data_IF_195149524652
#
_entry.id   IF_195149524652
#
_cell.length_a   1.000
_cell.length_b   1.000
_cell.length_c   1.000
_cell.angle_alpha   90.00
_cell.angle_beta   90.00
_cell.angle_gamma   90.00
#
_symmetry.space_group_name_H-M   'P 1'
#
loop_
_entity.id
_entity.type
_entity.pdbx_description
1 polymer ?
#
# COMPACT_ATOMS: atom_id res chain seq x y z
N UNK A 1 76.23 6.64 -3.40
CA UNK A 1 75.29 5.74 -2.62
C UNK A 1 74.29 5.59 -2.84
N UNK A 2 73.90 4.69 -3.40
CA UNK A 2 72.61 4.41 -4.48
C UNK A 2 71.95 4.03 -3.89
N UNK A 3 70.16 4.11 -4.21
CA UNK A 3 68.96 3.53 -3.70
C UNK A 3 68.75 2.79 -4.57
N UNK A 4 68.11 1.60 -4.21
CA UNK A 4 67.77 0.74 -5.81
C UNK A 4 66.39 1.42 -5.43
N UNK A 5 65.21 1.31 -6.22
CA UNK A 5 63.89 1.64 -6.57
C UNK A 5 63.25 0.42 -6.86
N UNK A 6 62.57 0.21 -6.02
CA UNK A 6 61.45 -1.35 -6.53
C UNK A 6 60.38 -0.55 -7.00
N UNK A 7 60.71 -1.74 -7.85
CA UNK A 7 59.29 -1.43 -9.10
C UNK A 7 58.26 -2.56 -8.86
N UNK A 8 57.12 -2.63 -7.44
CA UNK A 8 55.92 -3.08 -7.32
C UNK A 8 55.41 -2.85 -8.55
N UNK A 9 54.91 -3.63 -9.50
CA UNK A 9 53.62 -4.01 -10.20
C UNK A 9 52.31 -3.96 -9.62
N UNK A 10 51.65 -3.20 -9.09
CA UNK A 10 49.98 -3.23 -8.86
C UNK A 10 49.45 -4.27 -9.93
N UNK A 11 48.93 -5.51 -9.95
CA UNK A 11 48.39 -5.65 -10.80
C UNK A 11 46.93 -5.65 -10.37
N UNK A 12 45.99 -4.55 -11.18
CA UNK A 12 44.84 -4.88 -10.69
C UNK A 12 43.94 -5.77 -11.92
N UNK A 13 43.31 -6.81 -10.78
CA UNK A 13 42.80 -7.47 -11.21
C UNK A 13 41.15 -7.15 -11.16
N UNK A 14 40.94 -6.60 -12.45
CA UNK A 14 39.53 -5.96 -12.96
C UNK A 14 38.90 -7.63 -12.93
N UNK A 15 37.95 -6.91 -11.29
CA UNK A 15 36.38 -8.40 -11.35
C UNK A 15 35.79 -7.97 -12.32
N UNK A 16 35.58 -8.71 -13.88
CA UNK A 16 34.33 -8.26 -14.74
C UNK A 16 33.43 -8.91 -13.96
N UNK A 17 32.44 -7.64 -13.06
CA UNK A 17 30.99 -8.01 -13.04
C UNK A 17 30.63 -8.00 -14.26
N UNK A 18 29.87 -9.26 -14.16
CA UNK A 18 29.08 -10.11 -15.04
C UNK A 18 27.65 -9.24 -15.23
N UNK A 19 27.55 -9.12 -16.35
CA UNK A 19 25.73 -8.02 -16.12
C UNK A 19 24.69 -9.62 -16.04
N UNK A 20 23.81 -9.00 -14.94
CA UNK A 20 23.24 -10.34 -14.81
C UNK A 20 22.00 -10.35 -15.93
N UNK A 21 21.71 -11.70 -16.66
CA UNK A 21 20.92 -11.76 -18.33
C UNK A 21 19.81 -11.32 -17.83
N UNK A 22 19.14 -10.52 -16.92
CA UNK A 22 17.57 -10.36 -16.95
C UNK A 22 17.12 -8.75 -16.56
N UNK A 23 18.55 -8.16 -16.93
CA UNK A 23 18.02 -6.90 -17.02
C UNK A 23 17.88 -6.20 -18.19
N UNK A 24 18.91 -7.10 -19.32
CA UNK A 24 18.68 -6.43 -21.20
C UNK A 24 17.40 -6.32 -21.30
N UNK A 25 16.42 -7.28 -21.26
CA UNK A 25 15.33 -6.80 -22.01
C UNK A 25 13.87 -7.15 -21.19
N UNK A 26 13.98 -6.87 -19.83
CA UNK A 26 12.88 -6.29 -18.57
C UNK A 26 12.34 -5.12 -18.78
N UNK A 27 11.21 -4.97 -18.67
CA UNK A 27 10.45 -3.29 -18.63
C UNK A 27 10.82 -2.97 -17.44
N UNK A 28 11.34 -1.46 -17.52
CA UNK A 28 11.02 -0.48 -16.73
C UNK A 28 9.84 -0.29 -16.21
N UNK A 29 9.43 -0.71 -14.87
CA UNK A 29 7.62 -0.26 -14.74
C UNK A 29 7.79 1.07 -13.94
N UNK A 30 6.69 1.94 -14.82
CA UNK A 30 6.16 3.39 -14.38
C UNK A 30 5.46 2.30 -13.03
N UNK A 31 5.31 3.42 -12.33
CA UNK A 31 4.26 3.20 -11.08
C UNK A 31 2.80 3.34 -11.51
N UNK A 32 2.19 2.31 -11.37
CA UNK A 32 0.79 2.08 -12.20
C UNK A 32 -0.83 2.84 -11.42
N UNK A 33 -0.05 3.44 -10.33
CA UNK A 33 -1.37 4.39 -9.93
C UNK A 33 -0.54 6.31 -9.64
N UNK A 34 -1.93 6.65 -9.92
CA UNK A 34 -1.78 8.23 -9.88
C UNK A 34 -2.05 8.86 -8.51
N UNK A 35 -1.00 8.71 -8.20
CA UNK A 35 -0.96 8.93 -6.67
C UNK A 35 0.11 9.24 -5.93
N UNK A 36 0.36 9.75 -4.47
CA UNK A 36 1.15 10.08 -3.79
C UNK A 36 1.78 8.77 -2.58
N UNK A 37 2.60 7.91 -2.93
CA UNK A 37 2.76 6.94 -2.39
C UNK A 37 2.86 7.25 -0.61
N UNK A 38 2.37 6.67 0.42
CA UNK A 38 2.35 6.97 1.99
C UNK A 38 1.81 7.89 2.35
N UNK A 39 0.90 8.64 1.76
CA UNK A 39 0.02 9.87 1.64
C UNK A 39 -1.64 9.18 1.14
N UNK A 40 -1.46 9.42 -0.02
CA UNK A 40 -2.86 9.11 -0.94
C UNK A 40 -3.06 7.74 -1.21
N UNK A 41 -1.97 7.09 -1.45
CA UNK A 41 -2.50 5.49 -1.42
C UNK A 41 -0.76 4.51 -0.84
N UNK A 42 -1.30 3.24 -0.83
CA UNK A 42 -0.19 2.96 0.07
C UNK A 42 0.00 1.17 -0.44
N UNK A 43 1.79 0.78 -0.33
CA UNK A 43 1.79 -0.87 -0.64
C UNK A 43 1.27 -1.59 0.48
N UNK A 44 0.12 -2.46 0.40
CA UNK A 44 0.24 -3.32 1.75
C UNK A 44 0.67 -4.75 1.58
N UNK A 45 0.76 -5.65 0.24
CA UNK A 45 1.16 -6.81 0.49
C UNK A 45 1.21 -6.85 -1.22
N UNK A 46 2.64 -7.80 -0.59
CA UNK A 46 3.44 -8.08 -2.01
C UNK A 46 3.31 -9.24 -1.77
N UNK A 47 4.01 -9.85 -3.23
CA UNK A 47 3.86 -11.36 -3.75
C UNK A 47 4.58 -12.49 -2.99
N UNK A 48 3.68 -13.55 -2.55
CA UNK A 48 4.36 -14.08 -1.80
C UNK A 48 5.23 -15.31 -2.62
N UNK A 49 5.98 -15.35 -2.00
CA UNK A 49 7.71 -16.11 -1.99
C UNK A 49 7.78 -17.39 -1.67
N UNK A 50 6.92 -17.58 -0.32
CA UNK A 50 6.72 -19.02 0.24
C UNK A 50 5.87 -20.28 -0.51
N UNK A 51 6.99 -20.84 -0.91
CA UNK A 51 6.08 -22.01 -2.47
C UNK A 51 5.67 -23.20 -1.11
N UNK A 52 5.47 -23.01 0.13
CA UNK A 52 4.56 -23.48 1.31
C UNK A 52 3.67 -23.01 1.46
N UNK A 53 2.52 -23.37 2.25
CA UNK A 53 1.39 -22.70 2.83
C UNK A 53 1.65 -21.69 4.11
N UNK A 54 2.91 -21.23 4.09
CA UNK A 54 3.18 -20.17 4.91
C UNK A 54 2.93 -18.87 4.03
N UNK A 55 3.53 -17.56 3.88
CA UNK A 55 4.19 -16.98 3.22
C UNK A 55 5.37 -15.78 3.70
N UNK A 56 5.59 -15.34 2.82
CA UNK A 56 7.00 -14.16 2.77
C UNK A 56 6.79 -13.08 1.81
N UNK A 57 7.11 -11.94 2.07
CA UNK A 57 7.38 -11.03 0.80
C UNK A 57 9.00 -10.88 0.69
N UNK A 58 8.99 -10.34 -0.36
CA UNK A 58 10.39 -9.90 -1.66
C UNK A 58 11.64 -9.60 -0.13
N UNK A 59 11.64 -8.99 1.18
CA UNK A 59 12.34 -8.68 2.55
C UNK A 59 12.46 -9.63 3.13
N UNK A 60 11.45 -10.87 3.30
CA UNK A 60 11.54 -11.91 4.13
C UNK A 60 10.47 -12.02 5.07
N UNK A 61 9.60 -10.48 4.95
CA UNK A 61 8.48 -9.82 5.77
C UNK A 61 7.46 -10.51 5.67
N UNK A 62 6.11 -10.05 6.96
CA UNK A 62 5.11 -10.27 6.85
C UNK A 62 4.01 -9.90 5.91
N UNK A 63 4.29 -9.00 5.02
CA UNK A 63 3.53 -8.55 4.25
C UNK A 63 3.33 -8.66 3.13
N UNK A 64 2.68 -10.25 3.27
CA UNK A 64 2.11 -10.77 2.22
C UNK A 64 1.02 -11.75 2.81
N UNK A 65 0.16 -12.83 1.92
CA UNK A 65 -0.47 -14.13 2.67
C UNK A 65 -0.41 -14.99 1.34
N UNK A 66 -0.58 -16.46 2.19
CA UNK A 66 -0.26 -17.43 1.38
C UNK A 66 -1.10 -17.43 -0.32
N UNK A 67 -0.37 -17.65 -1.14
CA UNK A 67 -0.46 -17.56 -2.46
C UNK A 67 -0.84 -16.35 -3.26
N UNK A 68 -0.76 -15.24 -2.46
CA UNK A 68 -0.74 -14.14 -3.03
C UNK A 68 0.34 -13.54 -4.39
N UNK A 69 -0.26 -13.47 -5.34
CA UNK A 69 0.54 -12.92 -6.74
C UNK A 69 1.08 -11.92 -7.18
N UNK A 70 0.63 -11.19 -6.67
CA UNK A 70 0.61 -9.31 -6.98
C UNK A 70 1.29 -8.39 -5.85
N UNK A 71 1.35 -7.69 -6.33
CA UNK A 71 1.44 -6.21 -5.41
C UNK A 71 0.26 -5.25 -4.94
N UNK A 72 -0.22 -5.50 -3.90
CA UNK A 72 -1.35 -4.52 -3.60
C UNK A 72 -0.68 -3.09 -3.48
N UNK A 73 -1.45 -2.10 -4.26
CA UNK A 73 -1.65 -0.77 -3.99
C UNK A 73 -2.82 -0.37 -3.35
N UNK A 74 -3.10 -0.12 -2.42
CA UNK A 74 -4.48 0.59 -2.12
C UNK A 74 -4.56 2.11 -1.56
N UNK A 75 -6.11 2.60 -1.42
CA UNK A 75 -6.56 3.90 -1.23
C UNK A 75 -6.78 3.39 0.80
N UNK A 76 -7.06 4.51 1.31
CA UNK A 76 -7.71 4.02 2.67
C UNK A 76 -8.63 2.99 2.62
N UNK A 77 -10.12 3.72 2.39
CA UNK A 77 -10.93 3.48 2.61
C UNK A 77 -11.98 3.39 0.81
N UNK A 78 -13.23 3.29 1.20
CA UNK A 78 -14.10 2.99 0.33
C UNK A 78 -14.50 4.96 -0.12
N UNK A 79 -14.79 5.68 0.77
CA UNK A 79 -15.47 7.27 0.73
C UNK A 79 -14.04 7.15 -0.11
N UNK A 80 -12.61 7.02 0.09
CA UNK A 80 -11.49 7.47 -1.07
C UNK A 80 -11.48 7.12 -2.22
N UNK A 81 -11.70 5.56 -2.27
CA UNK A 81 -11.74 5.26 -3.57
C UNK A 81 -12.94 5.94 -4.26
N UNK A 82 -13.77 6.00 -4.38
CA UNK A 82 -15.16 6.34 -4.77
C UNK A 82 -14.72 8.08 -5.42
N UNK A 83 -13.41 8.72 -4.94
CA UNK A 83 -12.99 9.89 -5.53
C UNK A 83 -11.90 9.46 -6.72
N UNK A 84 -11.78 8.46 -7.34
CA UNK A 84 -11.64 8.42 -8.50
C UNK A 84 -9.84 8.32 -8.92
N UNK A 85 -9.31 7.42 -8.92
CA UNK A 85 -7.67 7.00 -8.28
C UNK A 85 -7.43 5.93 -9.77
N UNK A 86 -6.37 7.20 -10.60
CA UNK A 86 -6.41 6.47 -11.89
C UNK A 86 -5.31 5.30 -11.66
N UNK A 87 -5.51 4.23 -12.92
CA UNK A 87 -4.56 3.21 -13.14
C UNK A 87 -3.96 3.03 -13.98
N UNK A 88 -2.46 3.04 -13.92
CA UNK A 88 -1.82 3.43 -15.28
C UNK A 88 -0.89 2.35 -15.98
N UNK A 89 -0.92 1.95 -17.26
CA UNK A 89 0.12 1.23 -17.38
C UNK A 89 1.33 1.44 -17.48
N UNK A 90 1.93 0.99 -16.49
CA UNK A 90 3.37 0.72 -16.20
C UNK A 90 4.59 0.50 -17.13
N UNK A 91 3.98 -0.19 -17.93
CA UNK A 91 4.97 0.16 -19.39
C UNK A 91 4.13 0.05 -20.79
N UNK A 92 4.68 0.55 -22.18
CA UNK A 92 4.02 0.15 -23.30
C UNK A 92 4.11 -1.06 -23.61
N UNK A 93 3.12 -1.05 -24.44
CA UNK A 93 2.46 -2.50 -24.92
C UNK A 93 1.17 -2.28 -25.41
N UNK A 94 0.54 -3.70 -25.90
CA UNK A 94 -0.77 -4.21 -26.19
C UNK A 94 -1.38 -4.60 -25.60
N UNK A 95 -2.79 -3.98 -25.23
CA UNK A 95 -4.04 -4.20 -24.21
C UNK A 95 -4.32 -5.97 -24.80
N UNK A 96 -4.25 -7.07 -24.07
CA UNK A 96 -4.75 -8.26 -24.36
C UNK A 96 -6.04 -8.59 -24.20
N UNK A 97 -6.66 -8.18 -22.59
CA UNK A 97 -7.69 -8.96 -22.70
C UNK A 97 -8.04 -7.69 -21.42
N UNK A 98 -9.57 -7.50 -21.33
CA UNK A 98 -10.16 -6.54 -20.37
C UNK A 98 -11.48 -7.64 -19.65
N UNK A 99 -11.30 -6.80 -18.74
CA UNK A 99 -13.10 -7.37 -18.01
C UNK A 99 -13.41 -6.01 -17.56
N UNK A 100 -14.83 -5.95 -17.77
CA UNK A 100 -15.35 -4.72 -17.22
C UNK A 100 -16.81 -5.04 -16.56
N UNK A 101 -17.59 -4.70 -15.58
CA UNK A 101 -19.18 -4.96 -15.45
C UNK A 101 -18.96 -5.98 -14.33
N UNK A 102 -17.77 -6.22 -13.60
CA UNK A 102 -18.06 -6.82 -12.09
C UNK A 102 -18.25 -5.71 -10.93
N UNK A 103 -19.18 -5.86 -10.21
CA UNK A 103 -19.81 -4.84 -9.07
C UNK A 103 -18.58 -4.51 -7.89
N UNK A 104 -18.38 -3.53 -7.55
CA UNK A 104 -17.46 -3.40 -6.69
C UNK A 104 -18.28 -3.59 -5.30
N UNK A 105 -18.13 -4.62 -4.96
CA UNK A 105 -18.32 -5.09 -3.05
C UNK A 105 -17.59 -6.19 -2.52
N UNK A 106 -16.45 -6.18 -3.06
CA UNK A 106 -15.40 -7.64 -2.70
C UNK A 106 -15.96 -8.47 -2.66
N UNK A 107 -15.11 -9.74 -1.93
CA UNK A 107 -15.37 -10.70 -1.70
C UNK A 107 -16.67 -11.27 -2.12
N UNK A 108 -17.78 -10.79 -1.19
CA UNK A 108 -19.06 -10.46 -1.14
C UNK A 108 -19.58 -10.69 -1.78
N UNK A 109 -19.29 -9.97 -2.80
CA UNK A 109 -20.14 -9.50 -4.11
C UNK A 109 -19.19 -10.20 -5.23
N UNK A 110 -17.65 -11.00 -5.18
CA UNK A 110 -17.05 -11.23 -6.11
C UNK A 110 -18.20 -12.61 -7.04
N UNK A 111 -18.42 -12.82 -8.29
CA UNK A 111 -18.57 -13.79 -9.08
C UNK A 111 -17.50 -15.17 -8.84
N UNK A 112 -18.28 -16.44 -9.30
CA UNK A 112 -17.30 -17.53 -9.43
C UNK A 112 -16.73 -17.53 -10.41
N UNK A 113 -14.77 -17.82 -10.29
CA UNK A 113 -14.08 -17.27 -11.62
C UNK A 113 -13.75 -16.06 -11.62
N UNK A 114 -13.94 -14.67 -11.09
CA UNK A 114 -13.81 -14.09 -10.91
C UNK A 114 -12.93 -13.42 -10.53
N UNK A 115 -12.04 -13.79 -9.81
CA UNK A 115 -10.75 -13.42 -8.60
C UNK A 115 -10.19 -12.18 -9.09
N UNK A 116 -9.46 -11.81 -10.03
CA UNK A 116 -9.52 -10.10 -10.61
C UNK A 116 -9.87 -9.51 -10.47
N UNK A 117 -11.77 -9.67 -10.20
CA UNK A 117 -12.65 -8.35 -10.87
C UNK A 117 -12.78 -8.29 -12.15
N UNK A 118 -12.69 -6.62 -12.26
CA UNK A 118 -12.19 -6.19 -13.63
C UNK A 118 -11.08 -5.63 -13.74
N UNK A 119 -10.50 -5.93 -14.57
CA UNK A 119 -9.43 -5.64 -15.36
C UNK A 119 -8.77 -5.65 -16.54
N UNK A 120 -7.45 -5.48 -16.66
CA UNK A 120 -6.61 -4.90 -17.82
C UNK A 120 -5.32 -6.19 -17.89
N UNK A 121 -5.37 -6.71 -19.19
CA UNK A 121 -3.55 -7.56 -19.01
C UNK A 121 -3.31 -6.48 -20.31
N UNK A 122 -1.86 -6.22 -20.07
CA UNK A 122 -1.28 -6.40 -21.80
C UNK A 122 0.30 -6.84 -21.74
N UNK A 123 0.32 -7.30 -23.31
CA UNK A 123 1.29 -7.84 -23.39
C UNK A 123 2.63 -6.93 -23.99
N UNK A 124 3.40 -6.72 -23.43
CA UNK A 124 4.46 -6.14 -23.95
C UNK A 124 5.98 -7.08 -25.16
N UNK A 125 6.93 -6.44 -24.76
CA UNK A 125 7.82 -7.10 -25.67
C UNK A 125 8.30 -8.34 -24.95
N UNK A 126 8.97 -9.17 -25.51
CA UNK A 126 10.10 -10.30 -24.97
C UNK A 126 9.11 -11.60 -23.95
N UNK A 127 7.96 -11.07 -24.10
CA UNK A 127 6.44 -12.32 -23.54
C UNK A 127 6.50 -11.70 -22.52
N UNK A 128 7.12 -10.57 -22.02
CA UNK A 128 6.73 -9.82 -20.67
C UNK A 128 4.97 -9.28 -20.63
N UNK A 129 4.30 -9.07 -19.58
CA UNK A 129 2.93 -8.95 -19.44
C UNK A 129 2.77 -8.36 -17.79
N UNK A 130 1.87 -7.22 -18.18
CA UNK A 130 1.30 -6.88 -16.83
C UNK A 130 -0.38 -7.06 -16.40
N UNK A 131 -0.97 -6.51 -15.18
CA UNK A 131 -1.88 -7.28 -15.31
C UNK A 131 -2.44 -6.40 -14.06
N UNK A 132 -3.75 -5.96 -14.18
CA UNK A 132 -4.23 -4.61 -13.28
C UNK A 132 -5.53 -5.11 -12.87
N UNK A 133 -5.72 -5.40 -11.97
CA UNK A 133 -6.70 -6.27 -11.47
C UNK A 133 -7.91 -5.31 -9.94
N UNK A 134 -8.82 -5.75 -9.97
CA UNK A 134 -9.64 -4.75 -8.95
C UNK A 134 -9.95 -3.63 -9.45
N UNK A 135 -10.16 -3.75 -10.50
CA UNK A 135 -10.43 -2.06 -11.55
C UNK A 135 -12.60 -1.65 -10.67
N UNK A 136 -12.27 -0.48 -10.46
CA UNK A 136 -13.57 0.26 -10.58
C UNK A 136 -14.77 -0.14 -11.66
N UNK A 137 -15.78 -0.33 -11.23
CA UNK A 137 -17.30 -1.40 -12.37
C UNK A 137 -17.16 -0.20 -13.00
N UNK A 138 -17.03 -0.45 -14.22
CA UNK A 138 -17.19 0.46 -15.38
C UNK A 138 -16.02 1.79 -15.68
N UNK A 139 -15.21 1.84 -15.34
CA UNK A 139 -13.61 2.02 -15.30
C UNK A 139 -12.95 1.94 -16.23
N UNK A 140 -12.90 0.89 -16.85
CA UNK A 140 -12.03 0.50 -18.06
C UNK A 140 -12.17 1.44 -18.85
N UNK A 141 -11.34 1.96 -19.55
CA UNK A 141 -11.13 2.88 -20.50
C UNK A 141 -10.52 2.53 -22.46
N UNK A 142 -9.91 1.67 -22.19
CA UNK A 142 -8.94 0.88 -22.95
C UNK A 142 -10.08 -0.60 -23.81
N UNK A 143 -9.20 -0.96 -25.11
CA UNK A 143 -10.14 -2.09 -25.49
C UNK A 143 -9.04 -2.90 -25.88
N UNK A 144 -9.23 -4.49 -26.06
CA UNK A 144 -8.37 -5.62 -26.58
C UNK A 144 -8.04 -4.95 -27.89
N UNK A 145 -6.72 -5.37 -27.94
CA UNK A 145 -5.87 -4.78 -29.30
C UNK A 145 -5.26 -3.29 -29.58
N UNK A 146 -5.28 -2.69 -28.54
CA UNK A 146 -5.28 -1.02 -28.33
C UNK A 146 -3.87 -1.19 -27.90
N UNK A 147 -3.05 -0.32 -28.50
CA UNK A 147 -1.83 -0.24 -28.42
C UNK A 147 -1.38 1.29 -27.34
N UNK A 148 -0.91 0.96 -26.14
CA UNK A 148 -0.93 2.24 -25.08
C UNK A 148 0.52 2.44 -24.56
N UNK A 149 1.08 3.45 -24.33
CA UNK A 149 2.09 4.14 -24.14
C UNK A 149 2.33 3.95 -22.33
N UNK A 150 3.68 3.50 -21.59
CA UNK A 150 3.67 3.99 -20.65
C UNK A 150 2.69 5.39 -19.87
N UNK A 151 2.38 5.19 -18.64
CA UNK A 151 1.50 6.14 -18.24
C UNK A 151 0.04 6.47 -18.51
N UNK A 152 0.02 5.52 -19.82
CA UNK A 152 -1.98 5.58 -20.07
C UNK A 152 -2.77 5.21 -19.21
N UNK A 153 -4.09 5.68 -18.98
CA UNK A 153 -4.62 5.71 -18.05
C UNK A 153 -6.38 4.46 -18.51
N UNK A 154 -6.00 2.78 -18.00
CA UNK A 154 -6.51 2.12 -18.02
C UNK A 154 -7.59 2.27 -17.40
N UNK A 155 -8.05 2.61 -16.08
CA UNK A 155 -9.37 2.42 -15.35
C UNK A 155 -8.94 3.33 -13.84
N UNK A 156 -9.25 2.71 -13.17
CA UNK A 156 -9.56 3.57 -11.40
C UNK A 156 -9.05 2.28 -10.55
N UNK A 157 -8.65 2.66 -9.54
CA UNK A 157 -9.07 1.34 -7.95
C UNK A 157 -9.87 1.14 -8.03
N UNK A 158 -10.50 -0.06 -7.68
CA UNK A 158 -11.85 -0.34 -7.10
C UNK A 158 -11.98 -1.56 -6.07
N UNK A 159 -12.77 -1.65 -5.86
CA UNK A 159 -13.25 -2.66 -4.88
C UNK A 159 -14.16 -3.99 -6.20
N UNK A 160 -13.59 -4.78 -6.98
CA UNK A 160 -14.65 -5.74 -7.63
C UNK A 160 -13.35 -6.89 -7.76
N UNK A 161 -14.63 -8.02 -7.64
CA UNK A 161 -13.47 -9.12 -7.38
C UNK A 161 -13.07 -9.74 -6.23
N UNK A 162 -12.10 -10.61 -5.66
CA UNK A 162 -12.09 -11.66 -4.56
C UNK A 162 -11.16 -10.59 -4.08
N UNK A 163 -11.84 -9.40 -2.81
CA UNK A 163 -10.81 -9.16 -2.64
C UNK A 163 -11.29 -8.31 -0.56
N UNK A 164 -10.36 -7.35 0.15
CA UNK A 164 -11.29 -7.63 1.22
C UNK A 164 -10.89 -5.99 1.35
N UNK A 165 -10.54 -5.07 0.74
CA UNK A 165 -10.18 -3.80 0.61
C UNK A 165 -9.87 -2.68 -0.94
N UNK A 166 -9.97 -1.83 -1.00
CA UNK A 166 -10.22 -1.39 -2.25
C UNK A 166 -8.73 -0.80 -2.68
N UNK A 167 -8.18 -1.40 -4.09
CA UNK A 167 -7.08 -1.47 -4.25
C UNK A 167 -6.97 -1.89 -5.72
N UNK A 168 -5.62 -1.86 -5.85
CA UNK A 168 -5.23 -2.26 -7.30
C UNK A 168 -3.63 -3.61 -6.90
N UNK A 169 -4.27 -4.46 -7.40
CA UNK A 169 -3.60 -6.08 -7.52
C UNK A 169 -2.71 -6.01 -8.69
N UNK A 170 -1.43 -5.68 -8.66
CA UNK A 170 -0.74 -5.00 -9.98
C UNK A 170 -0.01 -6.82 -10.29
N UNK A 171 0.11 -7.34 -10.88
CA UNK A 171 0.90 -8.63 -11.44
C UNK A 171 1.78 -8.95 -12.61
N UNK A 172 2.86 -9.34 -11.90
CA UNK A 172 3.41 -9.29 -13.81
C UNK A 172 4.03 -10.51 -13.72
N UNK A 173 4.21 -10.96 -15.48
CA UNK A 173 4.67 -11.86 -15.58
C UNK A 173 6.03 -12.30 -16.93
N UNK A 174 6.59 -13.02 -17.21
CA UNK A 174 7.29 -13.17 -18.08
C UNK A 174 7.27 -14.93 -18.80
N UNK A 175 6.76 -14.62 -19.91
CA UNK A 175 6.92 -16.43 -20.63
C UNK A 175 5.57 -17.26 -19.98
N UNK A 176 4.27 -16.37 -19.08
CA UNK A 176 3.52 -16.87 -18.58
C UNK A 176 3.83 -17.38 -17.13
N UNK A 177 5.28 -17.19 -16.55
CA UNK A 177 5.85 -18.00 -15.10
C UNK A 177 5.41 -16.17 -14.60
N UNK A 178 5.07 -16.33 -13.38
CA UNK A 178 5.21 -15.01 -12.52
C UNK A 178 6.42 -14.49 -11.91
N UNK A 179 6.52 -13.34 -11.86
CA UNK A 179 7.78 -12.73 -11.57
C UNK A 179 7.36 -11.13 -10.76
N UNK A 180 7.93 -11.66 -9.45
CA UNK A 180 7.61 -10.62 -8.13
C UNK A 180 8.64 -8.85 -8.76
N UNK A 181 7.91 -7.50 -8.73
CA UNK A 181 8.52 -6.73 -9.85
C UNK A 181 9.66 -5.85 -8.63
N UNK A 182 9.51 -6.21 -7.16
CA UNK A 182 10.37 -5.70 -6.54
C UNK A 182 11.76 -6.45 -6.21
N UNK A 183 11.50 -7.78 -6.61
CA UNK A 183 12.53 -9.16 -6.63
C UNK A 183 12.11 -9.45 -7.73
N UNK A 184 13.02 -9.65 -8.89
CA UNK A 184 12.48 -10.77 -10.00
C UNK A 184 13.90 -11.98 -9.97
N UNK A 185 14.25 -11.74 -9.08
CA UNK A 185 15.04 -13.32 -9.17
C UNK A 185 14.14 -14.87 -8.40
N UNK A 186 14.39 -15.67 -8.25
CA UNK A 186 13.73 -17.33 -7.55
C UNK A 186 12.80 -16.71 -6.73
N UNK A 187 11.53 -16.92 -7.23
CA UNK A 187 10.34 -16.84 -6.11
C UNK A 187 10.71 -17.63 -4.81
N UNK A 188 11.58 -18.93 -4.61
CA UNK A 188 11.65 -19.39 -3.24
C UNK A 188 12.37 -18.71 -2.71
N UNK A 189 13.17 -17.23 -2.89
CA UNK A 189 14.25 -17.24 -2.22
C UNK A 189 13.25 -15.02 -1.63
N UNK A 190 13.74 -15.13 -0.61
CA UNK A 190 13.53 -13.66 0.01
C UNK A 190 15.12 -12.89 0.43
N UNK A 191 14.74 -11.39 0.37
CA UNK A 191 16.14 -10.79 0.83
C UNK A 191 17.29 -10.59 0.35
N UNK A 192 17.63 -10.77 -1.11
CA UNK A 192 18.27 -10.95 -2.06
C UNK A 192 19.05 -9.35 -2.63
N UNK A 193 18.47 -8.46 -2.33
CA UNK A 193 18.71 -7.10 -2.21
C UNK A 193 18.68 -6.64 -4.10
N UNK A 194 18.35 -7.27 -4.84
CA UNK A 194 18.35 -7.10 -6.34
C UNK A 194 17.59 -6.36 -6.97
N UNK A 195 18.10 -6.09 -8.06
CA UNK A 195 17.26 -4.70 -9.14
C UNK A 195 15.90 -5.11 -8.93
N UNK A 196 15.32 -3.82 -8.60
CA UNK A 196 14.00 -3.83 -8.87
C UNK A 196 13.43 -3.63 -10.33
N UNK A 197 12.36 -4.22 -10.86
CA UNK A 197 11.85 -3.93 -12.06
C UNK A 197 11.60 -2.48 -12.37
N UNK A 198 11.30 -1.65 -11.04
CA UNK A 198 10.44 -0.22 -11.26
C UNK A 198 11.76 0.66 -11.94
N UNK A 199 10.76 1.58 -12.60
CA UNK A 199 11.74 2.11 -13.08
C UNK A 199 12.75 3.62 -12.51
N UNK A 200 11.60 3.82 -11.56
CA UNK A 200 12.11 4.62 -10.29
C UNK A 200 12.12 3.39 -9.14
N UNK A 201 13.26 4.05 -7.93
CA UNK A 201 12.66 3.32 -6.62
C UNK A 201 12.08 4.01 -5.87
N UNK A 202 11.24 2.52 -5.28
CA UNK A 202 10.11 2.99 -4.63
C UNK A 202 10.61 2.68 -2.72
N UNK A 203 10.49 3.47 -2.12
CA UNK A 203 10.64 3.38 -0.76
C UNK A 203 9.38 2.83 0.07
N UNK A 204 9.43 1.93 0.48
CA UNK A 204 8.25 0.92 1.31
C UNK A 204 7.95 0.68 2.80
N UNK A 205 7.23 0.98 3.48
CA UNK A 205 7.16 0.29 4.60
C UNK A 205 6.52 -0.55 4.54
N UNK A 206 5.44 -1.06 3.67
CA UNK A 206 4.45 -1.92 3.91
C UNK A 206 3.71 -1.88 5.35
N UNK A 207 3.48 -0.63 5.88
CA UNK A 207 3.53 -0.63 7.15
C UNK A 207 2.64 0.97 7.43
N UNK A 208 1.87 1.65 8.01
CA UNK A 208 1.94 3.10 8.01
C UNK A 208 -0.10 3.02 8.42
N UNK A 209 -0.39 4.54 8.49
CA UNK A 209 -1.21 4.94 8.94
C UNK A 209 -2.17 5.33 7.56
N UNK A 210 -3.56 4.68 7.73
CA UNK A 210 -4.37 4.83 6.17
C UNK A 210 -4.80 6.11 6.37
N UNK A 211 -5.67 6.37 7.81
CA UNK A 211 -6.67 7.55 8.08
C UNK A 211 -6.45 7.64 9.56
N UNK A 212 -7.54 8.83 9.97
CA UNK A 212 -7.39 9.52 11.17
C UNK A 212 -8.76 10.54 11.28
N UNK A 213 -9.10 10.35 12.63
CA UNK A 213 -10.16 10.77 12.49
C UNK A 213 -11.30 11.32 14.38
N UNK A 214 -11.75 11.80 14.21
CA UNK A 214 -12.19 12.42 15.68
C UNK A 214 -14.43 11.76 15.07
N UNK A 215 -14.58 11.27 16.18
CA UNK A 215 -16.07 10.91 16.62
C UNK A 215 -16.15 11.25 17.84
N UNK A 216 -18.09 11.24 18.52
CA UNK A 216 -18.24 11.35 19.72
C UNK A 216 -18.79 10.01 20.67
N UNK A 217 -18.01 8.97 19.80
CA UNK A 217 -18.49 7.50 20.26
C UNK A 217 -17.37 6.77 19.78
N UNK A 218 -16.31 5.80 19.91
CA UNK A 218 -16.09 4.74 19.53
C UNK A 218 -16.47 4.16 17.70
N UNK A 219 -16.27 4.16 17.01
CA UNK A 219 -17.21 3.86 15.52
C UNK A 219 -16.36 2.60 15.40
N UNK A 220 -17.70 2.02 14.60
CA UNK A 220 -17.58 0.80 14.09
C UNK A 220 -16.35 0.52 13.16
N UNK A 221 -15.63 -0.59 13.26
CA UNK A 221 -15.26 -1.16 11.79
C UNK A 221 -15.76 -0.62 10.65
N UNK A 222 -16.70 -1.10 10.32
CA UNK A 222 -17.51 -1.11 8.69
C UNK A 222 -17.41 0.59 8.87
N UNK A 223 -17.47 1.97 9.45
CA UNK A 223 -17.32 3.08 9.16
C UNK A 223 -16.21 3.58 9.00
N UNK A 224 -15.12 3.13 9.62
CA UNK A 224 -13.75 3.26 9.16
C UNK A 224 -13.50 2.51 7.74
N UNK A 225 -13.88 1.43 7.69
CA UNK A 225 -13.64 1.30 6.26
C UNK A 225 -14.14 1.69 4.66
N UNK A 226 -15.24 2.02 5.98
CA UNK A 226 -16.37 2.99 4.42
C UNK A 226 -15.81 4.15 4.10
N UNK A 227 -15.24 4.79 4.89
CA UNK A 227 -14.54 6.27 5.31
C UNK A 227 -15.85 6.87 5.40
N UNK A 228 -16.61 6.71 6.67
CA UNK A 228 -17.82 7.48 7.27
C UNK A 228 -17.59 8.28 8.42
N UNK A 229 -16.56 7.59 9.50
CA UNK A 229 -16.43 7.12 11.04
C UNK A 229 -16.01 8.95 11.48
N UNK A 230 -15.81 9.70 10.39
CA UNK A 230 -14.97 11.09 10.71
C UNK A 230 -16.33 12.20 11.28
N UNK A 231 -16.35 12.57 12.01
CA UNK A 231 -17.10 13.79 12.51
C UNK A 231 -16.80 14.77 11.53
N UNK A 232 -17.17 15.68 11.32
CA UNK A 232 -17.01 17.23 10.57
C UNK A 232 -17.03 18.60 11.84
N UNK A 233 -17.80 18.18 12.57
CA UNK A 233 -17.48 19.27 13.90
C UNK A 233 -17.99 17.85 15.30
N UNK A 234 -17.89 18.48 16.53
CA UNK A 234 -18.08 18.14 17.53
C UNK A 234 -19.05 18.81 18.64
N UNK A 235 -19.85 18.70 19.31
CA UNK A 235 -20.66 19.91 19.87
C UNK A 235 -19.28 19.81 21.61
N UNK A 236 -19.94 20.66 22.14
CA UNK A 236 -19.02 20.65 23.67
C UNK A 236 -19.27 20.21 24.66
N UNK A 237 -20.59 20.23 24.56
CA UNK A 237 -21.69 19.16 25.84
C UNK A 237 -21.90 17.77 24.86
N UNK A 238 -21.50 17.30 24.02
CA UNK A 238 -21.98 15.87 23.31
C UNK A 238 -21.58 15.04 24.69
N UNK A 239 -21.31 13.52 23.76
CA UNK A 239 -21.11 12.36 24.54
C UNK A 239 -19.53 11.98 25.32
N UNK A 240 -19.01 12.04 24.16
CA UNK A 240 -17.26 12.15 24.14
C UNK A 240 -16.17 12.63 22.98
N UNK A 241 -15.24 12.91 23.42
CA UNK A 241 -14.40 13.34 22.25
C UNK A 241 -13.29 12.13 22.25
N UNK A 242 -13.59 11.47 21.22
CA UNK A 242 -12.82 10.54 20.52
C UNK A 242 -11.75 10.57 19.43
N UNK A 243 -10.46 10.17 19.25
CA UNK A 243 -9.31 9.92 18.38
C UNK A 243 -9.67 8.48 17.97
N UNK A 244 -9.20 8.42 16.60
CA UNK A 244 -9.36 6.78 16.29
C UNK A 244 -8.03 7.01 15.09
N UNK A 245 -7.72 5.96 14.79
CA UNK A 245 -6.74 5.52 13.68
C UNK A 245 -7.07 4.33 13.15
N UNK A 246 -6.79 4.36 11.22
CA UNK A 246 -6.77 2.97 10.78
C UNK A 246 -5.54 2.99 10.57
N UNK A 247 -4.91 1.44 10.42
CA UNK A 247 -4.03 1.66 10.62
C UNK A 247 -3.82 -0.33 9.53
N UNK A 248 -2.63 -0.37 8.37
CA UNK A 248 -1.87 -1.32 8.17
C UNK A 248 -0.59 -1.86 8.10
N UNK A 249 -0.30 -3.31 7.78
CA UNK A 249 0.88 -3.79 8.29
C UNK A 249 1.36 -3.69 9.75
N UNK A 250 0.27 -3.54 10.91
CA UNK A 250 0.60 -3.68 12.06
C UNK A 250 1.13 -4.65 12.72
N UNK A 251 2.48 -4.84 13.07
CA UNK A 251 3.04 -5.64 13.51
C UNK A 251 3.03 -6.20 15.04
N UNK A 252 2.98 -7.84 15.77
CA UNK A 252 3.30 -8.25 17.08
C UNK A 252 4.38 -7.40 17.69
N UNK A 253 4.24 -6.68 18.81
CA UNK A 253 5.15 -5.47 19.74
C UNK A 253 5.17 -4.11 19.04
N UNK A 254 4.66 -4.07 18.02
CA UNK A 254 4.06 -2.38 17.72
C UNK A 254 3.39 -1.39 18.46
N UNK A 255 3.68 -0.38 18.61
CA UNK A 255 2.95 0.58 19.23
C UNK A 255 1.94 1.51 18.48
N UNK A 256 0.98 1.54 19.18
CA UNK A 256 0.42 2.56 18.67
C UNK A 256 -0.27 3.74 19.17
N UNK A 257 0.08 4.62 19.29
CA UNK A 257 -0.21 5.89 19.98
C UNK A 257 -1.22 6.63 19.38
N UNK A 258 -2.23 7.09 20.13
CA UNK A 258 -3.45 7.98 19.87
C UNK A 258 -2.96 9.20 21.19
N UNK A 259 -2.98 10.57 20.37
CA UNK A 259 -2.50 12.23 21.28
C UNK A 259 -3.89 12.77 20.81
N UNK A 260 -4.45 13.31 21.94
CA UNK A 260 -5.41 14.71 21.65
C UNK A 260 -5.03 15.77 22.50
N UNK A 261 -5.04 16.94 21.56
CA UNK A 261 -4.25 18.22 21.81
C UNK A 261 -5.61 19.24 21.94
N UNK A 262 -5.90 20.13 22.49
CA UNK A 262 -6.81 20.91 23.04
C UNK A 262 -6.54 21.69 22.20
N UNK A 263 -7.65 23.27 21.90
CA UNK A 263 -7.16 24.43 20.99
C UNK A 263 -5.84 25.18 21.54
N UNK A 264 -5.55 25.10 22.93
CA UNK A 264 -4.36 25.72 23.29
C UNK A 264 -3.30 25.30 22.90
N UNK A 265 -3.28 23.78 22.64
CA UNK A 265 -2.11 22.89 22.29
C UNK A 265 -1.55 22.49 23.44
N UNK A 266 -2.30 22.44 24.75
CA UNK A 266 -2.30 21.39 25.75
C UNK A 266 -2.80 19.68 25.72
N UNK A 267 -2.49 18.91 26.10
CA UNK A 267 -2.33 17.61 26.48
C UNK A 267 -3.50 17.64 27.29
N UNK A 268 -4.74 17.13 26.29
CA UNK A 268 -6.11 16.47 26.47
C UNK A 268 -6.48 15.23 26.55
N UNK A 269 -5.73 14.43 25.55
CA UNK A 269 -5.93 12.66 26.27
C UNK A 269 -4.20 12.46 25.44
N UNK A 270 -3.90 10.92 25.74
CA UNK A 270 -3.34 10.07 25.14
C UNK A 270 -3.17 8.69 25.95
N UNK A 271 -3.04 7.82 24.86
CA UNK A 271 -3.17 6.32 25.28
C UNK A 271 -1.87 5.83 24.24
N UNK A 272 -1.32 4.69 24.63
CA UNK A 272 -0.18 3.74 23.99
C UNK A 272 -1.12 2.65 24.12
N UNK A 273 -0.78 1.71 22.80
CA UNK A 273 -1.33 0.29 22.83
C UNK A 273 -0.60 -0.64 22.38
N UNK A 274 -0.15 -1.57 22.89
CA UNK A 274 0.89 -2.55 22.21
C UNK A 274 -0.04 -3.30 20.98
N UNK A 275 0.64 -3.84 20.20
CA UNK A 275 -0.47 -4.64 19.19
C UNK A 275 0.37 -6.29 19.78
N UNK A 276 -1.29 -6.68 20.04
CA UNK A 276 -0.80 -8.35 20.39
C UNK A 276 -0.37 -9.18 19.60
N UNK A 277 -0.51 -8.80 17.94
CA UNK A 277 -0.61 -9.65 17.12
C UNK A 277 -0.13 -8.53 15.79
N UNK A 278 0.10 -9.62 14.43
CA UNK A 278 -0.10 -8.77 13.39
C UNK A 278 -0.85 -8.93 13.19
N UNK A 279 -1.13 -8.15 12.25
CA UNK A 279 -2.56 -7.93 11.22
C UNK A 279 -2.62 -7.00 10.31
N UNK A 280 -2.83 -7.46 8.88
CA UNK A 280 -3.03 -6.81 7.35
C UNK A 280 -3.64 -5.14 7.84
N UNK A 281 -4.63 -5.13 8.26
CA UNK A 281 -5.31 -4.38 8.65
C UNK A 281 -6.18 -3.99 10.45
N UNK A 282 -5.83 -3.22 11.07
CA UNK A 282 -6.92 -3.03 12.39
C UNK A 282 -7.21 -1.26 12.63
N UNK A 283 -7.71 -1.40 13.53
CA UNK A 283 -8.02 0.11 13.98
C UNK A 283 -8.02 0.28 15.11
N UNK A 284 -7.33 1.57 15.76
CA UNK A 284 -7.93 1.53 17.41
C UNK A 284 -8.46 3.43 17.35
N UNK A 285 -9.33 3.27 18.71
CA UNK A 285 -9.61 4.34 18.94
C UNK A 285 -9.79 4.60 20.59
N UNK A 286 -9.72 6.00 20.79
CA UNK A 286 -9.46 6.08 22.30
C UNK A 286 -9.46 8.11 22.68
N UNK A 287 -10.25 7.97 23.32
CA UNK A 287 -10.92 9.34 24.23
C UNK A 287 -11.07 9.84 25.08
N UNK A 288 -12.46 10.86 25.60
CA UNK A 288 -12.27 10.87 27.29
C UNK A 288 -14.19 11.00 27.01
N UNK A 289 -15.03 10.92 28.07
CA UNK A 289 -15.97 11.24 28.15
C UNK A 289 -16.11 12.65 28.47
N UNK A 290 -17.23 13.42 27.80
CA UNK A 290 -17.04 15.07 28.01
C UNK A 290 -18.34 14.84 29.53
N UNK A 291 -17.47 15.11 30.69
CA UNK A 291 -18.21 15.52 31.56
C UNK A 291 -19.04 17.02 32.34
N UNK A 292 -17.78 17.65 31.54
CA UNK A 292 -17.64 19.08 31.50
C UNK A 292 -17.92 19.57 30.03
N UNK A 293 -18.04 20.99 29.73
CA UNK A 293 -18.51 21.72 28.46
C UNK A 293 -16.95 22.00 28.13
N UNK A 294 -16.64 20.93 26.84
CA UNK A 294 -15.22 21.36 26.56
C UNK A 294 -14.94 22.93 25.90
N UNK A 295 -13.41 23.36 25.96
CA UNK A 295 -13.04 24.59 25.20
C UNK A 295 -14.02 24.51 23.87
N UNK A 296 -14.20 25.58 23.27
CA UNK A 296 -14.04 25.83 21.94
C UNK A 296 -13.36 26.01 21.46
N UNK A 297 -13.09 25.47 20.13
CA UNK A 297 -12.24 26.24 19.34
C UNK A 297 -11.61 24.45 18.40
N UNK A 298 -10.31 24.53 17.81
CA UNK A 298 -9.72 23.63 16.83
C UNK A 298 -9.02 22.52 18.16
N UNK A 299 -9.60 20.61 18.10
CA UNK A 299 -8.64 20.00 18.74
C UNK A 299 -7.94 19.66 17.74
N UNK A 300 -6.41 18.80 17.95
CA UNK A 300 -5.76 18.24 17.67
C UNK A 300 -5.78 16.84 17.81
N UNK A 301 -5.60 15.69 16.97
CA UNK A 301 -5.47 14.51 17.04
C UNK A 301 -4.20 13.93 16.28
N UNK A 302 -3.28 12.98 16.75
CA UNK A 302 -2.24 12.70 16.09
C UNK A 302 -2.37 10.93 16.44
N UNK A 303 -1.88 10.39 15.51
CA UNK A 303 -1.93 8.77 15.66
C UNK A 303 -0.67 8.62 15.20
N UNK A 304 0.56 7.68 15.57
CA UNK A 304 1.72 7.21 15.73
C UNK A 304 1.95 6.03 15.68
N UNK A 305 2.61 5.16 14.68
CA UNK A 305 2.77 4.06 14.34
C UNK A 305 4.47 3.71 15.00
N UNK A 306 4.07 3.02 15.85
CA UNK A 306 6.56 2.87 16.28
C UNK A 306 6.33 1.36 16.52
N UNK A 307 7.53 1.14 15.73
CA UNK A 307 8.50 -0.19 15.62
C UNK A 307 9.35 -0.32 16.42
N UNK A 308 10.19 -0.93 17.59
CA UNK A 308 11.71 -1.13 17.48
C UNK A 308 11.67 0.34 18.09
N UNK A 309 11.23 1.59 18.96
CA UNK A 309 11.11 2.84 19.05
C UNK A 309 11.66 4.09 17.84
N UNK A 310 11.40 3.23 16.86
CA UNK A 310 11.30 3.94 15.43
C UNK A 310 9.60 4.59 14.89
N UNK A 311 9.53 5.90 15.21
CA UNK A 311 8.35 6.23 14.02
C UNK A 311 8.27 5.58 12.66
N UNK A 312 7.07 4.63 12.72
CA UNK A 312 7.08 4.18 11.21
C UNK A 312 6.02 4.87 10.32
N UNK A 313 5.26 5.53 10.89
CA UNK A 313 4.05 6.71 10.18
C UNK A 313 3.34 7.20 11.61
N UNK A 314 3.02 8.33 11.19
CA UNK A 314 2.02 9.55 11.95
C UNK A 314 1.23 10.19 10.88
N UNK A 315 0.30 10.75 11.39
CA UNK A 315 -1.04 11.52 10.32
C UNK A 315 -1.81 12.09 12.12
N UNK A 316 -1.86 13.31 11.43
CA UNK A 316 -2.74 14.25 12.12
C UNK A 316 -3.42 15.12 11.64
N UNK A 317 -4.82 15.00 12.68
CA UNK A 317 -6.24 15.40 11.79
C UNK A 317 -6.78 16.76 13.12
N UNK A 318 -7.79 17.66 12.37
CA UNK A 318 -8.36 18.30 13.60
C UNK A 318 -9.78 18.49 13.42
N UNK A 319 -10.66 18.63 14.79
CA UNK A 319 -11.51 18.57 14.56
C UNK A 319 -12.13 20.25 15.26
N UNK A 320 -13.27 20.52 14.47
CA UNK A 320 -13.84 21.95 15.38
C UNK A 320 -14.62 21.43 16.37
N UNK A 321 -14.68 22.03 17.52
CA UNK A 321 -15.06 21.98 19.16
C UNK A 321 -16.16 22.94 19.07
N UNK A 322 -17.83 23.40 18.96
CA UNK A 322 -18.32 24.37 18.52
C UNK A 322 -19.65 24.09 19.67
#
# INVERSE_FOLDING_TARGET
>A
MIPRLICMTAALLWAAVLPSPLRGDAPALLFPVDCTLGDTCFLQQFMDRDPGPGWRDFTCGPASYDGHTGTDIRVADLATMRQGWAVRAAAPGTVRAIRDGVPDGGTAAAPQGQGCGNGVVIDHAEGWQTQYCHLAQGSVTVTPGQAVAAGAVLGEIGYSGITEFPHLEFLVRHNGVLVDPFDPSDLSRCGMGVDPLWAEPIASTASGVLSVGFSDAVPEFSDIRAGTANATSLDRTGPALVLWGFVFGGQAGDILRLEIRDPEGAAYHRQEVVLERTQAELFRASGRRISDSLPAGEYTGTVTLIRDDIEIDTRTTHIPVR
#
